data_IF_212477187909
#
_entry.id   IF_212477187909
#
_cell.length_a   1.000
_cell.length_b   1.000
_cell.length_c   1.000
_cell.angle_alpha   90.00
_cell.angle_beta   90.00
_cell.angle_gamma   90.00
#
_symmetry.space_group_name_H-M   'P 1'
#
loop_
_entity.id
_entity.type
_entity.pdbx_description
1 polymer ?
#
# COMPACT_ATOMS: atom_id res chain seq x y z
N UNK A 1 -89.93 73.96 30.40
CA UNK A 1 -88.88 73.30 30.61
C UNK A 1 -88.60 71.93 29.47
N UNK A 2 -89.75 72.25 28.41
CA UNK A 2 -89.20 71.06 27.55
C UNK A 2 -88.36 71.17 26.09
N UNK A 3 -87.91 72.40 26.08
CA UNK A 3 -86.68 73.21 25.06
C UNK A 3 -85.74 72.01 25.43
N UNK A 4 -84.94 71.98 26.54
CA UNK A 4 -83.78 71.40 27.33
C UNK A 4 -83.76 70.48 27.28
N UNK A 5 -84.76 69.39 27.24
CA UNK A 5 -84.89 68.42 27.02
C UNK A 5 -84.41 67.41 25.74
N UNK A 6 -85.18 68.17 24.39
CA UNK A 6 -84.95 68.04 23.14
C UNK A 6 -83.29 68.55 22.46
N UNK A 7 -82.78 69.47 23.28
CA UNK A 7 -81.49 69.54 23.17
C UNK A 7 -80.52 68.79 23.36
N UNK A 8 -80.60 68.12 24.43
CA UNK A 8 -79.93 67.27 25.59
C UNK A 8 -80.17 65.91 24.56
N UNK A 9 -81.02 65.46 24.31
CA UNK A 9 -81.11 64.09 23.44
C UNK A 9 -80.24 64.15 21.94
N UNK A 10 -80.42 65.47 21.12
CA UNK A 10 -79.66 65.86 20.17
C UNK A 10 -78.28 65.58 20.31
N UNK A 11 -77.76 66.07 21.60
CA UNK A 11 -76.60 66.45 21.68
C UNK A 11 -76.11 64.64 22.09
N UNK A 12 -76.97 64.11 22.77
CA UNK A 12 -76.04 62.79 23.54
C UNK A 12 -76.08 61.86 22.43
N UNK A 13 -76.77 62.33 21.06
CA UNK A 13 -77.09 61.21 19.60
C UNK A 13 -75.93 61.59 18.68
N UNK A 14 -75.43 62.83 18.67
CA UNK A 14 -74.64 63.51 18.15
C UNK A 14 -72.99 63.27 18.49
N UNK A 15 -73.03 63.20 19.68
CA UNK A 15 -72.15 62.11 20.70
C UNK A 15 -71.54 60.45 20.36
N UNK A 16 -72.72 60.17 20.51
CA UNK A 16 -72.47 58.63 20.41
C UNK A 16 -72.48 58.65 19.25
N UNK A 17 -72.91 59.53 17.70
CA UNK A 17 -72.99 59.10 16.39
C UNK A 17 -71.08 59.68 16.39
N UNK A 18 -70.44 60.23 16.79
CA UNK A 18 -69.51 61.00 17.15
C UNK A 18 -68.31 59.75 16.89
N UNK A 19 -68.74 58.95 18.51
CA UNK A 19 -67.99 57.96 19.23
C UNK A 19 -68.06 56.74 18.38
N UNK A 20 -69.22 56.16 17.78
CA UNK A 20 -69.29 55.32 16.74
C UNK A 20 -68.37 55.38 15.34
N UNK A 21 -68.23 56.47 14.52
CA UNK A 21 -67.47 56.69 13.42
C UNK A 21 -65.74 56.92 14.43
N UNK A 22 -65.54 57.56 15.61
CA UNK A 22 -64.18 57.38 15.78
C UNK A 22 -63.88 55.58 16.29
N UNK A 23 -64.51 54.94 16.25
CA UNK A 23 -64.21 53.48 17.09
C UNK A 23 -64.76 52.74 15.48
N UNK A 24 -65.10 52.97 14.56
CA UNK A 24 -65.21 52.50 13.27
C UNK A 24 -63.72 52.88 12.43
N UNK A 25 -63.72 53.85 12.63
CA UNK A 25 -62.29 54.76 11.84
C UNK A 25 -61.07 53.90 12.79
N UNK A 26 -61.12 53.62 13.65
CA UNK A 26 -59.71 53.26 14.10
C UNK A 26 -59.71 52.18 14.01
N UNK A 27 -61.14 50.95 14.01
CA UNK A 27 -61.25 49.54 13.87
C UNK A 27 -60.52 49.60 12.20
N UNK A 28 -61.09 50.00 11.37
CA UNK A 28 -60.80 50.10 9.75
C UNK A 28 -58.98 50.36 9.64
N UNK A 29 -58.63 51.42 10.46
CA UNK A 29 -57.04 52.07 10.59
C UNK A 29 -56.72 50.77 11.05
N UNK A 30 -56.74 50.03 12.48
CA UNK A 30 -56.20 48.70 12.74
C UNK A 30 -55.90 47.60 11.87
N UNK A 31 -57.09 47.47 10.59
CA UNK A 31 -57.51 46.18 9.42
C UNK A 31 -56.36 46.61 8.76
N UNK A 32 -56.46 47.67 8.23
CA UNK A 32 -55.43 48.25 6.79
C UNK A 32 -53.84 47.97 7.10
N UNK A 33 -53.47 48.75 8.93
CA UNK A 33 -52.22 48.20 9.20
C UNK A 33 -51.77 47.03 9.26
N UNK A 34 -52.52 45.77 9.98
CA UNK A 34 -52.92 44.31 9.64
C UNK A 34 -52.39 43.81 8.41
N UNK A 35 -53.30 44.25 7.47
CA UNK A 35 -53.29 43.94 6.27
C UNK A 35 -52.11 44.08 5.39
N UNK A 36 -51.75 45.34 5.86
CA UNK A 36 -50.57 45.49 4.83
C UNK A 36 -49.10 45.29 6.07
N UNK A 37 -49.23 45.40 7.14
CA UNK A 37 -48.12 43.88 7.45
C UNK A 37 -47.94 42.60 7.08
N UNK A 38 -49.12 41.96 6.87
CA UNK A 38 -48.77 40.30 6.64
C UNK A 38 -49.10 40.21 4.59
N UNK A 39 -49.18 42.03 4.59
CA UNK A 39 -48.64 41.75 2.34
C UNK A 39 -47.59 41.52 2.76
N UNK A 40 -46.70 42.82 3.48
CA UNK A 40 -45.07 42.76 3.47
C UNK A 40 -44.60 41.71 4.03
N UNK A 41 -45.07 40.63 4.76
CA UNK A 41 -44.84 39.09 5.53
C UNK A 41 -44.41 38.43 4.02
N UNK A 42 -45.71 38.64 3.37
CA UNK A 42 -46.08 37.65 2.18
C UNK A 42 -44.80 37.94 1.20
N UNK A 43 -44.65 39.29 0.68
CA UNK A 43 -43.48 39.80 -0.31
C UNK A 43 -42.17 39.22 0.18
N UNK A 44 -41.90 39.42 1.06
CA UNK A 44 -40.58 38.98 2.01
C UNK A 44 -40.52 37.72 1.59
N UNK A 45 -41.68 36.67 1.93
CA UNK A 45 -41.32 35.45 1.57
C UNK A 45 -41.36 35.03 0.56
N UNK A 46 -42.04 35.64 -0.66
CA UNK A 46 -41.86 35.64 -1.80
C UNK A 46 -40.36 35.84 -2.52
N UNK A 47 -39.64 37.05 -1.94
CA UNK A 47 -38.17 37.34 -2.40
C UNK A 47 -37.27 35.76 -1.82
N UNK A 48 -37.31 34.98 -0.63
CA UNK A 48 -36.85 34.03 -0.51
C UNK A 48 -36.77 32.97 -1.54
N UNK A 49 -37.96 32.73 -1.85
CA UNK A 49 -38.41 31.50 -2.74
C UNK A 49 -37.44 31.38 -3.80
N UNK A 50 -37.30 32.08 -4.64
CA UNK A 50 -36.12 32.41 -5.55
C UNK A 50 -34.78 31.62 -5.16
N UNK A 51 -34.30 32.13 -3.78
CA UNK A 51 -32.97 31.57 -3.61
C UNK A 51 -33.04 29.89 -2.84
N UNK A 52 -34.03 29.99 -2.29
CA UNK A 52 -34.61 28.18 -1.85
C UNK A 52 -34.50 27.64 -3.11
N UNK A 53 -35.05 27.69 -4.40
CA UNK A 53 -35.52 27.23 -5.86
C UNK A 53 -34.11 27.43 -6.39
N UNK A 54 -33.57 27.72 -6.26
CA UNK A 54 -31.63 28.21 -6.83
C UNK A 54 -31.11 27.16 -6.40
N UNK A 55 -30.84 27.26 -4.87
CA UNK A 55 -30.34 26.17 -4.13
C UNK A 55 -30.68 24.61 -4.24
N UNK A 56 -32.00 24.35 -4.65
CA UNK A 56 -32.89 23.16 -4.86
C UNK A 56 -32.52 22.62 -6.85
N UNK A 57 -32.31 23.38 -7.39
CA UNK A 57 -31.74 23.20 -8.66
C UNK A 57 -30.13 22.97 -9.00
N UNK A 58 -29.22 23.54 -7.87
CA UNK A 58 -27.65 23.42 -7.82
C UNK A 58 -28.17 22.00 -7.12
N UNK A 59 -28.95 21.49 -6.11
CA UNK A 59 -28.78 20.14 -5.48
C UNK A 59 -28.86 19.17 -6.20
N UNK A 60 -29.73 19.40 -6.96
CA UNK A 60 -30.43 18.66 -8.30
C UNK A 60 -29.26 17.94 -9.47
N UNK A 61 -28.93 19.53 -9.59
CA UNK A 61 -28.04 19.26 -10.79
C UNK A 61 -26.09 18.18 -10.39
N UNK A 62 -26.13 18.70 -9.15
CA UNK A 62 -25.31 17.66 -8.31
C UNK A 62 -25.51 16.58 -8.31
N UNK A 63 -26.86 16.08 -7.65
CA UNK A 63 -27.17 14.87 -7.65
C UNK A 63 -26.97 13.73 -9.12
N UNK A 64 -27.38 14.59 -10.12
CA UNK A 64 -27.47 14.15 -11.23
C UNK A 64 -26.21 14.28 -11.97
N UNK A 65 -25.49 14.15 -12.01
CA UNK A 65 -23.71 14.42 -11.90
C UNK A 65 -23.05 12.76 -11.39
N UNK A 66 -23.41 13.04 -10.17
CA UNK A 66 -22.86 12.24 -9.14
C UNK A 66 -23.70 10.73 -9.64
N UNK A 67 -24.68 10.52 -9.80
CA UNK A 67 -25.48 9.19 -10.36
C UNK A 67 -24.88 9.02 -11.48
N UNK A 68 -25.21 10.11 -12.49
CA UNK A 68 -24.44 9.12 -13.90
C UNK A 68 -22.70 8.51 -13.63
N UNK A 69 -21.39 10.06 -13.03
CA UNK A 69 -20.55 9.05 -12.65
C UNK A 69 -20.84 7.77 -12.11
N UNK A 70 -21.47 7.74 -11.20
CA UNK A 70 -21.53 6.06 -10.36
C UNK A 70 -21.80 4.84 -11.65
N UNK A 71 -22.85 5.37 -12.26
CA UNK A 71 -23.42 4.33 -13.27
C UNK A 71 -21.81 4.31 -14.84
N UNK A 72 -21.16 5.09 -14.79
CA UNK A 72 -20.22 5.35 -15.42
C UNK A 72 -18.91 4.01 -14.85
N UNK A 73 -18.68 4.60 -13.00
CA UNK A 73 -18.04 3.59 -12.64
C UNK A 73 -18.47 2.17 -12.36
N UNK A 74 -19.62 1.77 -12.59
CA UNK A 74 -20.61 0.71 -12.31
C UNK A 74 -20.40 -0.47 -13.25
N UNK A 75 -20.52 0.48 -14.44
CA UNK A 75 -20.36 -0.02 -15.88
C UNK A 75 -18.77 -0.24 -16.31
N UNK A 76 -17.66 0.41 -16.03
CA UNK A 76 -16.33 0.18 -15.85
C UNK A 76 -16.22 -1.68 -15.29
N UNK A 77 -16.60 -1.35 -13.72
CA UNK A 77 -16.14 -2.38 -12.90
C UNK A 77 -17.12 -3.72 -13.56
N UNK A 78 -17.81 -3.79 -14.20
CA UNK A 78 -19.08 -4.75 -14.71
C UNK A 78 -17.84 -5.24 -16.02
N UNK A 79 -17.35 -4.12 -16.97
CA UNK A 79 -16.78 -4.69 -18.02
C UNK A 79 -15.35 -5.04 -17.67
N UNK A 80 -14.57 -4.47 -16.48
CA UNK A 80 -13.08 -5.26 -15.89
C UNK A 80 -13.61 -6.60 -15.80
N UNK A 81 -14.90 -6.90 -15.01
CA UNK A 81 -15.12 -8.42 -14.68
C UNK A 81 -15.30 -9.42 -15.44
N UNK A 82 -16.04 -9.03 -16.42
CA UNK A 82 -16.16 -9.32 -17.94
C UNK A 82 -14.98 -9.74 -18.78
N UNK A 83 -14.00 -8.69 -18.98
CA UNK A 83 -12.63 -9.12 -19.47
C UNK A 83 -11.86 -9.95 -18.72
N UNK A 84 -11.58 -10.38 -17.10
CA UNK A 84 -11.12 -10.78 -16.28
C UNK A 84 -11.80 -12.03 -16.52
N UNK A 85 -13.21 -12.54 -16.27
CA UNK A 85 -13.85 -14.22 -16.58
C UNK A 85 -13.45 -14.24 -17.91
N UNK A 86 -13.23 -13.42 -19.20
CA UNK A 86 -12.97 -13.85 -20.46
C UNK A 86 -11.14 -14.59 -20.57
N UNK A 87 -10.91 -15.52 -21.00
CA UNK A 87 -9.65 -16.22 -20.70
C UNK A 87 -8.75 -15.38 -22.14
N UNK A 88 -7.91 -14.33 -21.31
CA UNK A 88 -7.14 -13.31 -21.89
C UNK A 88 -5.82 -13.87 -22.95
N UNK A 89 -6.18 -15.37 -23.05
CA UNK A 89 -4.76 -16.00 -23.49
C UNK A 89 -4.56 -15.81 -24.85
N UNK A 90 -4.76 -14.74 -25.43
CA UNK A 90 -4.47 -14.66 -26.57
C UNK A 90 -3.19 -14.76 -27.37
N UNK A 91 -2.25 -15.98 -26.68
CA UNK A 91 -1.11 -16.39 -26.79
C UNK A 91 -1.31 -17.62 -27.71
N UNK A 92 -0.95 -17.23 -29.08
CA UNK A 92 -1.10 -18.80 -30.20
C UNK A 92 0.77 -19.00 -29.98
N UNK A 93 0.51 -20.25 -29.61
CA UNK A 93 1.99 -21.25 -30.02
C UNK A 93 2.01 -21.34 -31.64
N UNK A 94 2.45 -20.81 -31.64
CA UNK A 94 3.57 -20.62 -33.79
C UNK A 94 4.15 -21.62 -33.94
N UNK A 95 4.92 -22.22 -32.68
CA UNK A 95 6.28 -23.40 -32.77
C UNK A 95 6.60 -23.71 -31.63
N UNK A 96 6.42 -25.20 -31.32
CA UNK A 96 7.17 -25.90 -30.28
C UNK A 96 8.86 -25.35 -29.66
N UNK A 97 8.84 -25.50 -28.72
CA UNK A 97 10.59 -24.95 -28.50
C UNK A 97 11.73 -26.08 -29.38
N UNK A 98 12.57 -25.60 -29.91
CA UNK A 98 13.34 -26.76 -30.85
C UNK A 98 14.47 -26.79 -29.73
N UNK A 99 15.04 -27.88 -29.40
CA UNK A 99 15.57 -28.45 -28.31
C UNK A 99 17.36 -28.45 -29.27
N UNK A 100 17.91 -27.73 -28.90
CA UNK A 100 19.35 -27.15 -29.50
C UNK A 100 19.76 -29.09 -29.39
N UNK A 101 20.74 -29.34 -30.65
CA UNK A 101 20.92 -30.50 -31.18
C UNK A 101 22.59 -30.54 -31.20
N UNK A 102 23.06 -29.44 -30.85
CA UNK A 102 24.70 -29.00 -30.33
C UNK A 102 24.60 -28.14 -29.17
N UNK A 103 25.45 -28.42 -28.43
CA UNK A 103 25.79 -28.36 -27.41
C UNK A 103 26.28 -26.90 -27.83
N UNK A 104 25.53 -25.28 -27.09
CA UNK A 104 25.64 -24.34 -27.73
C UNK A 104 27.20 -23.85 -27.40
N UNK A 105 28.55 -24.40 -26.72
CA UNK A 105 29.59 -24.18 -26.19
C UNK A 105 30.57 -26.02 -26.46
N UNK A 106 31.50 -25.58 -27.44
CA UNK A 106 32.60 -26.76 -27.50
C UNK A 106 33.35 -26.66 -26.02
N UNK A 107 33.30 -28.06 -25.10
CA UNK A 107 33.65 -27.89 -23.83
C UNK A 107 35.10 -28.48 -24.52
N UNK A 108 35.67 -28.83 -25.44
CA UNK A 108 37.18 -29.20 -25.97
C UNK A 108 37.45 -28.01 -25.95
N UNK A 109 37.26 -26.81 -26.36
CA UNK A 109 38.26 -25.30 -26.54
C UNK A 109 38.52 -25.01 -25.56
N UNK A 110 37.55 -25.12 -24.58
CA UNK A 110 37.97 -24.75 -22.71
C UNK A 110 39.15 -25.91 -22.24
N UNK A 111 39.07 -27.00 -22.02
CA UNK A 111 39.77 -27.44 -21.73
C UNK A 111 41.28 -27.65 -22.03
N UNK A 112 41.26 -27.67 -23.50
CA UNK A 112 42.92 -27.69 -24.62
C UNK A 112 43.47 -25.82 -23.84
N UNK A 113 41.99 -24.80 -23.75
CA UNK A 113 43.04 -23.47 -22.93
C UNK A 113 43.65 -23.48 -21.62
N UNK A 114 42.84 -24.24 -20.75
CA UNK A 114 43.03 -24.92 -19.36
C UNK A 114 44.45 -25.45 -19.53
N UNK A 115 44.72 -26.40 -19.99
CA UNK A 115 46.13 -27.22 -20.56
C UNK A 115 47.43 -26.44 -20.79
N UNK A 116 47.00 -25.12 -21.81
CA UNK A 116 47.57 -24.76 -22.08
C UNK A 116 48.19 -23.75 -21.22
N UNK A 117 47.14 -22.57 -20.40
CA UNK A 117 47.39 -21.96 -19.30
C UNK A 117 48.08 -22.80 -18.14
N UNK A 118 48.01 -24.03 -17.40
CA UNK A 118 48.38 -24.98 -16.84
C UNK A 118 49.87 -24.50 -16.96
N UNK A 119 50.27 -25.29 -18.45
CA UNK A 119 51.67 -25.15 -18.96
C UNK A 119 52.51 -23.96 -18.64
N UNK A 120 51.79 -23.10 -19.23
CA UNK A 120 52.19 -21.52 -19.26
C UNK A 120 52.90 -21.08 -17.48
N UNK A 121 52.08 -21.14 -16.84
CA UNK A 121 52.04 -21.04 -15.26
C UNK A 121 52.90 -22.00 -14.48
N UNK A 122 53.03 -23.26 -14.82
CA UNK A 122 54.14 -24.11 -14.75
C UNK A 122 55.57 -23.52 -14.94
N UNK A 123 56.13 -23.32 -16.56
CA UNK A 123 57.32 -22.92 -16.82
C UNK A 123 57.53 -21.35 -16.41
N UNK A 124 56.75 -20.55 -15.98
CA UNK A 124 57.14 -19.37 -15.04
C UNK A 124 57.28 -19.71 -13.71
N UNK A 125 56.58 -20.54 -12.83
CA UNK A 125 56.96 -21.25 -11.94
C UNK A 125 58.45 -21.46 -11.60
N UNK A 126 58.68 -22.55 -12.54
CA UNK A 126 60.09 -23.70 -12.95
C UNK A 126 60.85 -21.99 -13.19
N UNK A 127 60.93 -21.37 -13.67
CA UNK A 127 62.02 -20.22 -14.75
C UNK A 127 61.63 -19.20 -13.05
N UNK A 128 61.46 -18.91 -12.50
CA UNK A 128 61.52 -18.18 -11.20
C UNK A 128 62.06 -18.78 -10.02
N UNK A 129 61.95 -19.86 -9.99
CA UNK A 129 62.59 -21.15 -8.48
C UNK A 129 64.01 -21.32 -9.19
N UNK A 130 64.19 -21.23 -10.58
CA UNK A 130 65.43 -21.38 -11.23
C UNK A 130 66.52 -19.99 -10.67
N UNK A 131 65.65 -19.30 -11.30
CA UNK A 131 66.02 -17.66 -11.10
C UNK A 131 66.51 -17.21 -9.41
N UNK A 132 65.46 -17.44 -9.04
CA UNK A 132 65.59 -17.34 -7.14
C UNK A 132 66.32 -18.33 -6.68
N UNK A 133 66.35 -19.74 -7.06
CA UNK A 133 67.12 -20.45 -6.06
C UNK A 133 68.38 -20.39 -6.65
N UNK A 134 69.47 -19.87 -7.36
CA UNK A 134 70.82 -20.16 -7.67
C UNK A 134 71.37 -18.32 -6.81
N UNK A 135 70.28 -17.86 -5.81
CA UNK A 135 70.30 -16.52 -5.16
C UNK A 135 70.89 -16.94 -3.71
N UNK A 136 69.74 -18.38 -3.11
CA UNK A 136 70.15 -18.51 -1.94
C UNK A 136 71.26 -19.51 -1.48
N UNK A 137 71.86 -20.28 -2.09
CA UNK A 137 73.05 -21.26 -1.80
C UNK A 137 74.38 -20.83 -1.77
N UNK A 138 74.76 -19.51 -0.80
CA UNK A 138 75.82 -18.89 -0.87
C UNK A 138 76.01 -18.34 0.69
N UNK A 139 76.37 -19.01 0.90
CA UNK A 139 77.41 -18.59 2.55
C UNK A 139 76.00 -19.07 3.79
N UNK A 140 75.98 -20.02 4.33
CA UNK A 140 75.69 -20.34 5.97
C UNK A 140 75.22 -21.17 6.55
N UNK A 141 74.91 -22.09 5.95
CA UNK A 141 73.69 -23.45 6.69
C UNK A 141 74.53 -24.91 6.70
N UNK A 142 76.12 -24.83 6.51
CA UNK A 142 76.47 -26.48 5.99
C UNK A 142 77.24 -26.53 7.37
N UNK A 143 77.30 -25.60 8.75
CA UNK A 143 78.07 -25.87 9.53
C UNK A 143 77.31 -26.23 11.20
N UNK A 144 76.26 -26.48 10.85
CA UNK A 144 75.24 -26.25 12.33
C UNK A 144 74.58 -28.23 12.44
N UNK A 145 74.46 -28.57 11.55
CA UNK A 145 73.62 -29.83 10.96
C UNK A 145 74.66 -30.70 11.80
N UNK A 146 75.93 -30.91 12.21
CA UNK A 146 76.99 -32.51 12.42
C UNK A 146 77.33 -32.63 13.94
N UNK A 147 76.77 -31.61 15.10
CA UNK A 147 77.16 -31.72 16.51
C UNK A 147 76.07 -31.91 17.46
N UNK A 148 74.75 -31.94 16.89
CA UNK A 148 73.63 -33.28 18.01
C UNK A 148 72.80 -33.90 17.26
N UNK A 149 73.30 -34.88 16.50
CA UNK A 149 72.47 -36.03 15.95
C UNK A 149 72.05 -37.00 16.94
N UNK A 150 70.48 -37.28 16.73
CA UNK A 150 70.69 -38.69 17.43
C UNK A 150 70.05 -38.66 18.81
N UNK A 151 69.28 -37.82 18.94
CA UNK A 151 67.95 -38.06 20.16
C UNK A 151 66.78 -37.51 20.11
N UNK A 152 66.27 -37.40 19.10
CA UNK A 152 64.40 -36.91 19.12
C UNK A 152 63.80 -37.65 18.28
N UNK A 153 64.30 -39.14 17.73
CA UNK A 153 63.37 -39.67 17.04
C UNK A 153 62.75 -40.67 17.84
N UNK A 154 61.68 -40.56 18.87
CA UNK A 154 61.05 -41.23 19.21
C UNK A 154 59.99 -40.73 20.28
N UNK A 155 58.83 -40.29 19.37
CA UNK A 155 57.19 -40.29 20.02
C UNK A 155 56.53 -40.13 18.76
N UNK A 156 56.05 -41.10 18.23
CA UNK A 156 55.03 -40.66 17.55
C UNK A 156 53.88 -41.40 18.10
N UNK A 157 53.04 -40.01 18.14
CA UNK A 157 51.83 -40.79 18.98
C UNK A 157 51.07 -41.09 18.26
N UNK A 158 50.82 -42.58 18.76
CA UNK A 158 49.66 -43.37 18.04
C UNK A 158 48.43 -42.83 17.45
N UNK A 159 48.26 -42.78 16.23
CA UNK A 159 46.92 -42.24 16.05
C UNK A 159 45.93 -43.05 16.39
N UNK A 160 44.74 -43.08 17.16
CA UNK A 160 43.82 -43.95 17.77
C UNK A 160 42.62 -44.05 16.33
N UNK A 161 42.41 -45.44 16.42
CA UNK A 161 41.82 -46.14 15.64
C UNK A 161 40.35 -45.31 15.60
N UNK A 162 39.55 -45.24 14.53
CA UNK A 162 38.19 -44.19 14.23
C UNK A 162 37.20 -45.30 14.76
N UNK A 163 37.01 -45.53 16.38
CA UNK A 163 36.23 -46.59 17.06
C UNK A 163 34.50 -46.46 16.25
N UNK A 164 34.31 -47.45 15.79
CA UNK A 164 33.09 -47.61 14.77
C UNK A 164 32.22 -47.76 16.38
N UNK A 165 30.95 -46.61 16.27
CA UNK A 165 29.55 -46.68 16.90
C UNK A 165 29.00 -48.66 17.28
N UNK A 166 29.08 -49.11 18.37
CA UNK A 166 28.51 -50.35 18.25
C UNK A 166 26.92 -50.63 18.43
N UNK A 167 26.85 -51.47 17.87
CA UNK A 167 25.26 -51.66 18.06
C UNK A 167 24.48 -51.13 19.15
N UNK A 168 24.95 -51.07 20.70
CA UNK A 168 24.70 -50.92 21.90
C UNK A 168 25.16 -49.51 22.20
N UNK A 169 26.45 -48.92 21.58
CA UNK A 169 26.18 -47.26 21.73
C UNK A 169 24.95 -46.65 20.95
N UNK A 170 24.45 -47.18 19.77
CA UNK A 170 23.55 -46.44 19.02
C UNK A 170 21.84 -47.09 19.66
N UNK A 171 21.89 -47.86 20.47
CA UNK A 171 20.57 -48.53 21.31
C UNK A 171 20.41 -47.40 22.50
N UNK A 172 21.66 -47.05 23.13
CA UNK A 172 21.77 -46.46 24.68
C UNK A 172 21.70 -45.09 24.12
N UNK A 173 21.90 -44.35 22.83
CA UNK A 173 21.46 -42.99 22.18
C UNK A 173 20.25 -42.80 21.75
N UNK A 174 19.62 -43.98 21.44
CA UNK A 174 18.05 -44.24 21.08
C UNK A 174 16.99 -44.49 21.89
N UNK A 175 17.73 -44.72 23.17
CA UNK A 175 16.90 -45.10 24.77
C UNK A 175 17.31 -43.25 25.38
N UNK A 176 17.61 -42.51 25.30
CA UNK A 176 18.23 -41.07 25.69
C UNK A 176 17.32 -40.33 24.97
N UNK A 177 17.40 -40.48 23.83
CA UNK A 177 16.48 -39.81 22.79
C UNK A 177 14.71 -39.61 23.22
N UNK A 178 14.73 -41.02 22.97
CA UNK A 178 13.03 -41.16 23.31
C UNK A 178 12.54 -40.96 24.95
N UNK A 179 13.69 -41.37 25.86
CA UNK A 179 13.70 -40.10 27.18
C UNK A 179 13.45 -38.97 27.05
N UNK A 180 14.26 -38.37 26.43
CA UNK A 180 13.92 -36.74 26.03
C UNK A 180 12.80 -35.95 25.77
N UNK A 181 11.66 -37.15 24.66
CA UNK A 181 10.60 -36.73 23.98
C UNK A 181 9.52 -37.46 24.70
N UNK A 182 9.72 -38.00 25.92
CA UNK A 182 8.19 -38.43 26.57
C UNK A 182 8.11 -37.79 27.71
N UNK A 183 8.22 -35.96 28.09
CA UNK A 183 8.29 -35.56 28.80
C UNK A 183 6.65 -34.36 28.30
#
# INVERSE_FOLDING_TARGET
MIGKLKTGEIQQKLTNQLIDLETSTFGLRKKIANLKRTEQEQIARMQQSPIVEQKLRVLTRELDSLDSTYKVLQQQLQNINNAESQDSSNIRVIANADLPSEPLFPRTVGYLASVSLALLAASIVIYLSEAYGRSAKTVNEVRQIENYGAGALETIPEVHEIRYLTEEDIRRLTAEIVRLYSK
#
